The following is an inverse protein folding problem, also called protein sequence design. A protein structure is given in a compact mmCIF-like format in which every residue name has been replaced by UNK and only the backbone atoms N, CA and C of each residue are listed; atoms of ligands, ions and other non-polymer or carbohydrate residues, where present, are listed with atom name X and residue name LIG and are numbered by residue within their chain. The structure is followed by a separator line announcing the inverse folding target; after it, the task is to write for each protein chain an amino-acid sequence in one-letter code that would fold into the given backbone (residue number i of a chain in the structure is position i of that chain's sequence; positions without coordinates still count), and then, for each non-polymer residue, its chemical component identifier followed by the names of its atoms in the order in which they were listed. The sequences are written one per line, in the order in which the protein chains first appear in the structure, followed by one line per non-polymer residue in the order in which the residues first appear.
data_IF_324680906525
#
_entry.id   IF_324680906525
#
_cell.length_a   1.000
_cell.length_b   1.000
_cell.length_c   1.000
_cell.angle_alpha   90.00
_cell.angle_beta   90.00
_cell.angle_gamma   90.00
#
_symmetry.space_group_name_H-M   'P 1'
#
loop_
_entity.id
_entity.type
_entity.pdbx_description
1 polymer ?
#
# COMPACT_ATOMS: atom_id res chain seq x y z
N UNK A 1 17.16 -8.25 25.11
CA UNK A 1 16.43 -8.53 23.83
C UNK A 1 15.21 -8.05 23.25
N UNK A 2 15.12 -7.19 22.67
CA UNK A 2 13.47 -6.29 22.33
C UNK A 2 12.76 -7.90 21.64
N UNK A 3 11.61 -8.16 21.97
CA UNK A 3 11.04 -9.64 21.34
C UNK A 3 10.10 -8.95 20.24
N UNK A 4 9.88 -9.24 18.96
CA UNK A 4 9.05 -9.24 17.92
C UNK A 4 7.92 -9.24 18.36
N UNK A 5 7.06 -9.55 19.41
CA UNK A 5 5.53 -9.20 19.86
C UNK A 5 5.90 -7.67 20.60
N UNK A 6 6.35 -7.54 21.25
CA UNK A 6 6.97 -6.08 21.90
C UNK A 6 7.01 -5.08 20.88
N UNK A 7 8.24 -5.39 19.87
CA UNK A 7 8.01 -4.46 18.34
C UNK A 7 6.94 -4.06 17.99
N UNK A 8 6.00 -5.21 17.16
CA UNK A 8 4.75 -4.87 16.74
C UNK A 8 3.61 -4.27 17.65
N UNK A 9 3.72 -4.68 18.92
CA UNK A 9 2.72 -3.68 19.85
C UNK A 9 3.00 -2.44 20.30
N UNK A 10 4.28 -2.01 19.46
CA UNK A 10 4.66 -0.14 20.05
C UNK A 10 4.12 0.63 18.27
N UNK A 11 3.76 -0.49 17.24
CA UNK A 11 3.42 0.06 16.29
C UNK A 11 1.71 0.00 16.41
N UNK A 12 1.02 -0.90 16.56
CA UNK A 12 -0.60 -0.48 17.09
C UNK A 12 -1.34 -0.10 18.29
N UNK A 13 -1.76 0.66 18.12
CA UNK A 13 -2.72 0.93 19.13
C UNK A 13 -4.04 0.85 18.75
N UNK A 14 -4.76 -0.35 18.58
CA UNK A 14 -6.01 -0.34 18.66
C UNK A 14 -6.98 0.24 20.00
N UNK A 15 -8.01 0.53 19.84
CA UNK A 15 -9.06 1.22 20.61
C UNK A 15 -9.75 -0.16 21.49
N UNK A 16 -9.76 -1.03 20.95
CA UNK A 16 -10.81 -2.56 20.91
C UNK A 16 -10.23 -3.43 20.71
N UNK A 17 -10.62 -4.74 21.16
CA UNK A 17 -9.67 -6.02 20.07
C UNK A 17 -10.49 -6.27 18.77
N UNK A 18 -9.14 -5.78 17.83
CA UNK A 18 -9.33 -5.74 16.39
C UNK A 18 -9.15 -6.90 16.04
N UNK A 19 -10.78 -7.00 15.10
CA UNK A 19 -10.96 -8.42 14.07
C UNK A 19 -11.28 -8.32 13.00
N UNK A 20 -11.11 -7.37 12.39
CA UNK A 20 -11.37 -6.91 10.62
C UNK A 20 -10.12 -6.67 9.98
N UNK A 21 -8.95 -7.44 10.32
CA UNK A 21 -7.77 -7.34 9.49
C UNK A 21 -8.20 -7.57 7.58
N UNK A 22 -8.86 -8.68 7.30
CA UNK A 22 -8.99 -8.99 6.29
C UNK A 22 -10.01 -7.98 5.31
N UNK A 23 -10.39 -6.83 6.09
CA UNK A 23 -11.23 -5.99 5.20
C UNK A 23 -10.81 -5.00 5.45
N UNK A 24 -10.03 -4.56 6.52
CA UNK A 24 -9.62 -3.22 6.67
C UNK A 24 -8.44 -3.25 7.62
N UNK A 25 -6.92 -3.17 7.33
CA UNK A 25 -5.88 -3.19 8.34
C UNK A 25 -5.62 -1.79 9.64
N UNK A 26 -5.25 -2.16 10.31
CA UNK A 26 -4.67 -1.02 11.13
C UNK A 26 -3.63 -0.74 10.51
N UNK A 27 -3.27 0.88 10.76
CA UNK A 27 -1.87 1.27 10.05
C UNK A 27 -1.07 1.54 11.05
N UNK A 28 -0.01 1.22 11.26
CA UNK A 28 1.07 1.05 12.42
C UNK A 28 1.33 2.73 12.24
N UNK A 29 1.76 3.15 14.13
CA UNK A 29 2.81 4.44 13.47
C UNK A 29 3.29 5.01 12.71
N UNK A 30 4.21 4.62 12.38
CA UNK A 30 5.26 4.93 11.69
C UNK A 30 4.47 5.66 9.81
N UNK A 31 3.50 4.56 9.94
CA UNK A 31 2.13 4.80 8.47
C UNK A 31 1.86 6.28 8.84
N UNK A 32 1.18 6.50 9.90
CA UNK A 32 0.57 7.25 10.54
C UNK A 32 1.04 8.48 10.54
N UNK A 33 2.37 8.86 10.82
CA UNK A 33 3.12 9.81 10.86
C UNK A 33 3.48 10.37 9.44
N UNK A 34 4.49 9.44 8.67
CA UNK A 34 4.54 9.73 7.57
C UNK A 34 3.13 10.38 7.02
N UNK A 35 2.03 9.70 6.64
CA UNK A 35 0.83 10.41 6.12
C UNK A 35 0.76 11.66 5.94
N UNK A 36 0.34 11.57 7.54
CA UNK A 36 0.48 13.03 8.38
C UNK A 36 1.22 14.27 7.64
N UNK A 37 2.66 13.97 7.77
CA UNK A 37 4.01 14.53 6.88
C UNK A 37 3.34 14.71 5.66
N UNK A 38 3.12 13.44 4.89
CA UNK A 38 2.75 14.30 3.08
C UNK A 38 1.68 15.08 3.11
N UNK A 39 0.45 14.94 3.86
CA UNK A 39 -0.42 15.92 3.67
C UNK A 39 -0.24 17.10 4.50
N UNK A 40 0.25 17.42 5.45
CA UNK A 40 1.29 18.86 5.60
C UNK A 40 2.09 19.40 4.21
N UNK A 41 2.86 18.81 3.80
CA UNK A 41 4.07 18.79 2.94
C UNK A 41 3.16 19.69 1.45
N UNK A 42 1.95 19.06 1.41
CA UNK A 42 0.90 19.61 0.27
C UNK A 42 0.03 20.73 0.58
N UNK A 43 -0.74 20.91 1.91
CA UNK A 43 -0.81 21.83 2.47
C UNK A 43 -0.02 23.00 2.11
N UNK A 44 1.21 22.79 2.68
CA UNK A 44 2.28 24.16 2.46
C UNK A 44 3.11 24.31 0.97
N UNK A 45 2.70 23.68 -0.15
CA UNK A 45 3.05 23.96 -1.18
C UNK A 45 4.31 23.78 -1.16
N UNK A 46 5.22 22.34 -0.91
CA UNK A 46 6.32 22.07 -0.57
C UNK A 46 6.61 21.15 -2.09
N UNK A 47 7.89 20.77 -2.48
CA UNK A 47 8.16 20.12 -3.33
C UNK A 47 7.53 18.81 -2.61
N UNK A 48 7.17 17.51 -3.99
CA UNK A 48 6.88 16.30 -3.58
C UNK A 48 7.81 15.60 -4.37
N UNK A 49 8.61 16.00 -4.37
CA UNK A 49 9.98 15.14 -5.39
C UNK A 49 10.15 13.85 -3.82
N UNK A 50 10.57 14.22 -2.72
CA UNK A 50 10.44 12.86 -2.10
C UNK A 50 9.55 11.84 -2.05
N UNK A 51 8.23 12.14 -2.01
CA UNK A 51 6.79 11.40 -2.14
C UNK A 51 7.02 10.52 -3.86
N UNK A 52 7.56 10.93 -4.34
CA UNK A 52 8.17 10.53 -5.94
C UNK A 52 9.11 9.01 -5.03
N UNK A 53 10.30 9.23 -4.88
CA UNK A 53 11.02 8.66 -4.01
C UNK A 53 10.57 7.70 -3.40
N UNK A 54 9.74 7.97 -2.43
CA UNK A 54 8.86 7.53 -1.92
C UNK A 54 8.05 6.07 -2.32
N UNK A 55 7.43 6.39 -3.55
CA UNK A 55 6.90 5.27 -4.41
C UNK A 55 7.74 4.51 -4.65
N UNK A 56 8.94 4.85 -5.28
CA UNK A 56 9.61 4.12 -6.29
C UNK A 56 9.92 2.93 -5.30
N UNK A 57 11.06 3.55 -4.00
CA UNK A 57 10.83 2.33 -3.01
C UNK A 57 9.97 1.57 -2.59
N UNK A 58 8.84 2.14 -2.32
CA UNK A 58 7.80 0.94 -2.28
C UNK A 58 7.46 -0.05 -3.59
N UNK A 59 7.80 0.49 -4.18
CA UNK A 59 7.45 -0.79 -5.62
C UNK A 59 8.48 -1.66 -5.95
N UNK A 60 9.75 -1.03 -5.21
CA UNK A 60 10.87 -1.78 -5.02
C UNK A 60 10.71 -2.82 -3.96
N UNK A 61 10.02 -2.36 -2.49
CA UNK A 61 10.05 -3.16 -1.72
C UNK A 61 9.31 -4.22 -2.08
N UNK A 62 7.72 -3.76 -2.54
CA UNK A 62 6.65 -4.68 -2.73
C UNK A 62 7.40 -6.12 -4.08
N UNK A 63 8.45 -5.34 -4.80
CA UNK A 63 8.50 -6.39 -5.65
C UNK A 63 9.48 -7.66 -5.20
N UNK A 64 10.57 -7.11 -4.07
CA UNK A 64 11.37 -7.94 -3.47
C UNK A 64 10.15 -9.09 -2.62
N UNK A 65 8.86 -8.43 -2.08
CA UNK A 65 8.19 -9.44 -1.17
C UNK A 65 7.73 -10.58 -2.41
N UNK A 66 6.83 -9.95 -3.58
CA UNK A 66 6.01 -10.80 -4.72
C UNK A 66 7.24 -11.82 -5.40
N UNK A 67 8.64 -11.31 -5.32
CA UNK A 67 9.65 -12.27 -6.17
C UNK A 67 9.44 -11.51 -7.47
N UNK A 68 9.13 -10.47 -8.01
CA UNK A 68 8.81 -10.03 -9.15
C UNK A 68 10.39 -8.70 -9.73
N UNK A 69 10.16 -8.28 -11.01
CA UNK A 69 11.25 -7.04 -11.31
C UNK A 69 9.96 -5.91 -11.07
N UNK A 70 10.89 -4.89 -10.32
CA UNK A 70 10.32 -3.80 -9.92
C UNK A 70 9.67 -2.99 -10.87
N UNK A 71 10.00 -3.45 -12.21
CA UNK A 71 9.29 -2.82 -13.42
C UNK A 71 8.29 -3.41 -13.81
N UNK A 72 7.57 -4.41 -13.61
CA UNK A 72 6.76 -5.20 -13.22
C UNK A 72 5.41 -5.02 -12.25
N UNK A 73 6.12 -3.80 -11.08
CA UNK A 73 5.25 -3.34 -9.84
C UNK A 73 4.49 -2.13 -10.53
N UNK A 74 3.00 -2.21 -10.20
CA UNK A 74 1.96 -0.87 -10.81
C UNK A 74 1.49 -0.45 -8.89
N UNK A 75 1.57 1.39 -9.40
CA UNK A 75 1.32 1.83 -8.18
C UNK A 75 -0.22 2.36 -8.23
N UNK A 76 -0.86 2.21 -7.61
CA UNK A 76 -2.25 2.62 -7.34
C UNK A 76 -3.29 3.20 -6.44
N UNK A 77 -4.38 3.53 -6.58
CA UNK A 77 -5.23 3.34 -5.18
C UNK A 77 -5.52 2.07 -5.14
N UNK A 78 -5.99 1.63 -5.35
CA UNK A 78 -7.18 0.10 -5.36
C UNK A 78 -6.05 -1.22 -6.18
N UNK A 79 -6.75 -2.46 -5.74
CA UNK A 79 -6.61 -3.63 -6.52
C UNK A 79 -7.33 -3.77 -7.56
N UNK A 80 -8.94 -3.36 -7.46
CA UNK A 80 -10.06 -3.42 -7.72
C UNK A 80 -10.01 -2.34 -9.38
N UNK A 81 -9.26 -0.83 -8.92
CA UNK A 81 -8.71 -0.43 -10.83
C UNK A 81 -8.35 -0.80 -11.22
N UNK A 82 -7.17 -1.70 -10.70
CA UNK A 82 -6.52 -2.36 -11.81
C UNK A 82 -7.08 -3.62 -12.36
N UNK A 83 -7.48 -4.62 -11.38
CA UNK A 83 -8.61 -5.39 -12.08
C UNK A 83 -9.49 -5.01 -13.31
N UNK A 84 -10.03 -3.93 -13.11
CA UNK A 84 -10.95 -2.64 -14.35
C UNK A 84 -10.02 -2.58 -15.20
N UNK A 85 -8.96 -2.25 -15.28
CA UNK A 85 -7.83 -1.68 -16.32
C UNK A 85 -7.95 -3.07 -17.50
N UNK A 86 -7.45 -3.98 -16.56
CA UNK A 86 -7.08 -5.44 -17.45
C UNK A 86 -8.29 -6.00 -17.89
N UNK A 87 -9.76 -5.81 -17.35
CA UNK A 87 -10.67 -6.30 -17.72
C UNK A 87 -11.29 -5.55 -19.28
N UNK A 88 -10.96 -4.09 -18.89
CA UNK A 88 -11.02 -3.41 -19.91
C UNK A 88 -10.01 -3.51 -21.00
N UNK A 89 -9.53 -3.79 -21.13
CA UNK A 89 -8.46 -4.14 -22.16
C UNK A 89 -8.65 -5.75 -23.20
N UNK A 90 -9.81 -6.39 -22.59
CA UNK A 90 -10.10 -7.85 -22.87
C UNK A 90 -10.82 -7.23 -24.26
N UNK A 91 -10.22 -8.25 -25.48
CA UNK A 91 -10.78 -8.29 -26.68
C UNK A 91 -12.35 -8.96 -26.94
N UNK A 92 -13.20 -7.86 -27.81
CA UNK A 92 -14.18 -8.64 -28.27
C UNK A 92 -14.54 -9.68 -28.12
N UNK A 93 -15.63 -10.58 -27.16
CA UNK A 93 -16.14 -12.05 -27.27
C UNK A 93 -14.75 -13.00 -26.30
N UNK A 94 -14.01 -12.61 -25.44
CA UNK A 94 -13.27 -13.40 -24.54
C UNK A 94 -14.15 -13.57 -23.46
N UNK A 95 -14.07 -15.05 -23.18
CA UNK A 95 -14.75 -15.65 -22.28
C UNK A 95 -14.35 -15.67 -20.66
N UNK A 96 -14.37 -15.26 -19.62
CA UNK A 96 -13.84 -14.80 -18.36
C UNK A 96 -14.62 -16.07 -17.68
N UNK A 97 -13.61 -16.71 -16.83
CA UNK A 97 -13.60 -17.91 -15.96
C UNK A 97 -13.54 -16.77 -14.06
N UNK A 98 -14.32 -17.20 -13.65
CA UNK A 98 -14.67 -16.96 -12.02
C UNK A 98 -14.88 -17.67 -11.13
N UNK A 99 -14.66 -17.22 -9.79
CA UNK A 99 -15.29 -18.57 -8.81
C UNK A 99 -16.47 -18.12 -8.26
#
# INVERSE_FOLDING_TARGET
METFENLVRAEFTPKNTYLNTASNALLPARTVTALAEAARMRAEGRSLDPLYDDVEASRAAFARLAGVPAERVAVGSTAALYTALVAASLPPGADVLTA
#
